data_IF_740650745484
#
_entry.id   IF_740650745484
#
_cell.length_a   1.000
_cell.length_b   1.000
_cell.length_c   1.000
_cell.angle_alpha   90.00
_cell.angle_beta   90.00
_cell.angle_gamma   90.00
#
_symmetry.space_group_name_H-M   'P 1'
#
loop_
_entity.id
_entity.type
_entity.pdbx_description
1 polymer ?
#
# COMPACT_ATOMS: atom_id res chain seq x y z
N UNK A 1 57.56 5.09 -5.44
CA UNK A 1 56.46 5.49 -6.52
C UNK A 1 55.84 6.15 -6.37
N UNK A 2 55.85 7.59 -6.77
CA UNK A 2 54.64 8.83 -6.10
C UNK A 2 53.33 8.60 -7.28
N UNK A 3 52.02 8.30 -6.50
CA UNK A 3 51.11 8.62 -7.17
C UNK A 3 50.76 9.54 -7.78
N UNK A 4 50.67 10.09 -8.97
CA UNK A 4 50.05 11.11 -9.56
C UNK A 4 49.28 12.05 -8.78
N UNK A 5 49.03 12.80 -8.63
CA UNK A 5 47.41 13.50 -7.94
C UNK A 5 46.53 13.92 -8.84
N UNK A 6 46.46 13.77 -10.18
CA UNK A 6 45.41 13.39 -10.98
C UNK A 6 44.77 12.19 -10.86
N UNK A 7 45.57 11.14 -10.72
CA UNK A 7 44.63 9.55 -10.56
C UNK A 7 44.14 9.62 -9.33
N UNK A 8 44.26 10.44 -8.07
CA UNK A 8 43.76 10.26 -6.85
C UNK A 8 42.45 11.18 -6.91
N UNK A 9 42.69 12.34 -7.82
CA UNK A 9 41.52 13.00 -7.76
C UNK A 9 40.01 12.11 -8.68
N UNK A 10 40.46 11.55 -10.06
CA UNK A 10 39.95 10.34 -10.75
C UNK A 10 39.31 9.70 -9.76
N UNK A 11 39.62 8.55 -8.81
CA UNK A 11 39.50 7.57 -8.32
C UNK A 11 38.12 8.25 -7.37
N UNK A 12 38.65 9.32 -6.67
CA UNK A 12 37.82 10.00 -5.45
C UNK A 12 36.59 10.63 -6.27
N UNK A 13 36.33 10.60 -8.01
CA UNK A 13 35.46 11.55 -8.42
C UNK A 13 34.76 10.03 -8.63
N UNK A 14 34.89 8.88 -9.17
CA UNK A 14 34.39 7.20 -9.59
C UNK A 14 33.91 6.71 -8.37
N UNK A 15 34.02 7.16 -6.77
CA UNK A 15 34.05 6.78 -5.46
C UNK A 15 32.62 7.55 -5.40
N UNK A 16 32.55 9.25 -5.91
CA UNK A 16 31.40 9.44 -5.41
C UNK A 16 30.37 9.52 -6.30
N UNK A 17 30.52 9.03 -7.60
CA UNK A 17 29.21 8.67 -8.53
C UNK A 17 28.67 7.13 -8.30
N UNK A 18 29.34 6.28 -7.90
CA UNK A 18 28.83 5.66 -7.37
C UNK A 18 28.12 5.44 -5.89
N UNK A 19 28.32 5.70 -5.58
CA UNK A 19 27.46 6.28 -4.42
C UNK A 19 26.24 6.77 -4.55
N UNK A 20 25.78 7.78 -5.66
CA UNK A 20 24.80 8.15 -5.80
C UNK A 20 23.59 7.53 -6.74
N UNK A 21 24.22 6.25 -6.97
CA UNK A 21 23.40 5.26 -7.90
C UNK A 21 22.65 3.99 -6.73
N UNK A 22 22.91 4.07 -5.89
CA UNK A 22 21.93 3.02 -4.73
C UNK A 22 20.95 3.55 -3.74
N UNK A 23 20.50 4.97 -4.15
CA UNK A 23 19.27 5.60 -3.57
C UNK A 23 17.80 5.23 -4.36
N UNK A 24 17.87 4.00 -5.06
CA UNK A 24 16.76 3.48 -5.06
C UNK A 24 15.43 3.69 -3.93
N UNK A 25 15.29 4.76 -4.24
CA UNK A 25 14.11 5.39 -3.29
C UNK A 25 12.71 3.91 -3.26
N UNK A 26 12.98 2.78 -2.81
CA UNK A 26 11.52 1.56 -3.24
C UNK A 26 10.61 2.57 -2.45
N UNK A 27 9.43 3.00 -2.81
CA UNK A 27 8.26 3.05 -3.17
C UNK A 27 7.36 1.78 -2.59
N UNK A 28 7.15 1.77 -1.01
CA UNK A 28 6.75 1.06 -0.32
C UNK A 28 5.38 1.51 -0.28
N UNK A 29 4.65 0.24 -0.85
CA UNK A 29 3.16 0.64 -0.73
C UNK A 29 2.95 0.43 1.28
N UNK A 30 1.77 0.98 1.79
CA UNK A 30 0.99 1.62 2.51
C UNK A 30 0.90 -0.01 3.23
N UNK A 31 1.33 -0.37 4.47
CA UNK A 31 1.13 -1.62 5.44
C UNK A 31 -0.02 -1.43 6.26
N UNK A 32 -0.79 -2.10 6.59
CA UNK A 32 -1.62 -2.01 7.80
C UNK A 32 -1.62 -3.03 8.37
N UNK A 33 -0.60 -3.23 9.91
CA UNK A 33 0.03 -4.07 10.96
C UNK A 33 0.37 -5.38 10.54
N UNK A 34 1.60 -4.27 9.54
CA UNK A 34 2.58 -5.64 9.10
C UNK A 34 2.37 -6.55 7.67
N UNK A 35 0.94 -6.21 7.44
CA UNK A 35 -0.19 -6.70 6.06
C UNK A 35 0.47 -5.78 4.86
N UNK A 36 1.35 -6.37 3.70
CA UNK A 36 1.16 -5.36 2.84
C UNK A 36 0.97 -6.41 1.50
N UNK A 37 0.03 -5.58 0.21
CA UNK A 37 -0.85 -5.79 -0.69
C UNK A 37 0.11 -6.13 -1.51
N UNK A 38 -0.24 -7.28 -2.16
CA UNK A 38 0.82 -8.16 -3.93
C UNK A 38 1.69 -8.76 -3.15
N UNK A 39 2.28 -8.93 -1.68
CA UNK A 39 2.78 -9.74 -1.03
C UNK A 39 2.40 -10.93 0.32
N UNK A 40 2.09 -10.20 0.97
CA UNK A 40 1.32 -10.82 2.45
C UNK A 40 0.57 -12.07 1.84
N UNK A 41 0.79 -12.78 2.22
CA UNK A 41 -0.48 -14.32 1.80
C UNK A 41 -1.25 -15.02 3.06
N UNK A 42 -2.15 -15.20 2.55
CA UNK A 42 -3.62 -15.51 3.35
C UNK A 42 -3.47 -16.34 4.79
N UNK A 43 -2.38 -16.96 4.72
CA UNK A 43 -2.20 -17.41 5.93
C UNK A 43 -1.02 -16.79 6.99
N UNK A 44 -0.48 -16.16 6.41
CA UNK A 44 0.25 -14.71 7.43
C UNK A 44 -0.79 -13.83 7.88
N UNK A 45 -1.53 -13.29 7.01
CA UNK A 45 -2.72 -12.61 7.56
C UNK A 45 -3.78 -13.42 8.91
N UNK A 46 -3.94 -14.66 8.39
CA UNK A 46 -4.67 -15.19 10.07
C UNK A 46 -3.19 -15.55 10.96
N UNK A 47 -2.59 -15.89 10.61
CA UNK A 47 -1.14 -15.53 11.69
C UNK A 47 -1.04 -14.33 12.50
N UNK A 48 -0.83 -13.15 11.94
CA UNK A 48 -1.32 -11.66 12.39
C UNK A 48 -2.56 -11.39 12.72
N UNK A 49 -3.31 -11.63 12.79
CA UNK A 49 -5.05 -11.30 13.29
C UNK A 49 -6.09 -11.71 13.57
N UNK A 50 -5.20 -13.17 14.10
CA UNK A 50 -6.33 -14.11 14.33
C UNK A 50 -6.93 -14.94 13.33
N UNK A 51 -7.82 -16.18 14.14
CA UNK A 51 -9.40 -16.81 13.06
C UNK A 51 -10.37 -15.64 12.30
N UNK A 52 -10.45 -15.25 10.90
CA UNK A 52 -11.91 -14.24 11.20
C UNK A 52 -12.95 -15.02 11.42
N UNK A 53 -13.64 -14.32 11.66
CA UNK A 53 -15.18 -14.36 11.93
C UNK A 53 -15.75 -14.65 11.20
N UNK A 54 -15.58 -14.19 9.55
CA UNK A 54 -16.32 -15.10 8.86
C UNK A 54 -15.29 -14.60 7.06
N UNK A 55 -15.77 -16.01 6.26
CA UNK A 55 -15.37 -16.01 4.84
C UNK A 55 -16.38 -15.58 4.06
N UNK A 56 -16.57 -14.83 3.00
CA UNK A 56 -17.28 -15.23 1.62
C UNK A 56 -16.97 -16.12 0.73
N UNK A 57 -17.76 -16.48 -0.09
CA UNK A 57 -17.68 -17.35 -1.46
C UNK A 57 -16.53 -16.80 -2.43
N UNK A 58 -16.29 -15.31 -1.91
CA UNK A 58 -15.47 -14.76 -3.08
C UNK A 58 -14.09 -14.96 -2.41
N UNK A 59 -13.93 -15.47 -1.12
CA UNK A 59 -13.04 -15.83 -0.28
C UNK A 59 -12.13 -13.86 0.32
N UNK A 60 -13.18 -13.51 0.67
CA UNK A 60 -12.96 -12.12 1.60
C UNK A 60 -13.19 -12.86 2.50
N UNK A 61 -11.61 -12.18 3.77
CA UNK A 61 -12.07 -12.78 4.87
C UNK A 61 -12.47 -11.63 5.66
N UNK A 62 -13.07 -11.69 6.81
CA UNK A 62 -13.11 -10.62 8.10
C UNK A 62 -13.23 -10.72 9.23
N UNK A 63 -12.66 -9.61 9.65
CA UNK A 63 -11.82 -9.91 11.29
C UNK A 63 -12.36 -8.87 12.11
N UNK A 64 -12.88 -8.70 13.45
CA UNK A 64 -12.93 -7.56 14.07
C UNK A 64 -11.80 -6.99 14.12
N UNK A 65 -11.60 -5.74 15.08
CA UNK A 65 -10.65 -5.04 15.11
C UNK A 65 -11.04 -4.17 16.53
N UNK A 66 -10.31 -3.62 17.38
CA UNK A 66 -11.01 -2.43 18.05
C UNK A 66 -11.21 -1.11 17.43
N UNK A 67 -12.38 -0.39 17.19
CA UNK A 67 -12.96 -0.02 16.56
C UNK A 67 -13.51 -0.18 15.24
N UNK A 68 -14.05 -1.20 15.15
CA UNK A 68 -14.42 -1.60 13.66
C UNK A 68 -13.95 -3.15 13.22
N UNK A 69 -14.11 -2.84 12.13
CA UNK A 69 -14.24 -4.43 11.31
C UNK A 69 -12.77 -4.21 9.99
N UNK A 70 -12.15 -5.38 9.78
CA UNK A 70 -11.26 -5.56 8.23
C UNK A 70 -12.16 -6.17 7.71
N UNK A 71 -11.70 -5.94 6.43
CA UNK A 71 -12.19 -6.71 5.65
C UNK A 71 -10.63 -7.18 4.66
N UNK A 72 -10.41 -8.13 4.25
CA UNK A 72 -8.64 -8.81 3.23
C UNK A 72 -9.60 -9.29 2.58
N UNK A 73 -9.36 -8.98 0.99
CA UNK A 73 -9.52 -9.63 -0.40
C UNK A 73 -7.96 -9.95 -0.93
N UNK A 74 -7.99 -11.01 -1.74
CA UNK A 74 -6.88 -11.67 -2.08
C UNK A 74 -7.29 -11.76 -3.57
N UNK A 75 -6.05 -11.84 -3.95
CA UNK A 75 -5.46 -11.93 -5.50
C UNK A 75 -6.07 -13.06 -6.20
N UNK A 76 -6.89 -12.74 -6.77
CA UNK A 76 -7.65 -14.60 -7.36
C UNK A 76 -6.92 -14.84 -8.85
N UNK A 77 -7.22 -15.88 -9.18
CA UNK A 77 -6.66 -16.14 -10.72
C UNK A 77 -6.92 -15.02 -12.03
N UNK A 78 -8.60 -14.88 -12.08
CA UNK A 78 -9.22 -13.52 -12.72
C UNK A 78 -8.51 -12.40 -12.79
N UNK A 79 -8.03 -12.04 -11.49
CA UNK A 79 -7.39 -10.94 -11.84
C UNK A 79 -5.98 -10.77 -11.74
N UNK A 80 -5.25 -11.74 -12.19
CA UNK A 80 -3.66 -12.03 -12.18
C UNK A 80 -4.03 -11.99 -14.10
N UNK A 81 -5.20 -12.64 -14.47
CA UNK A 81 -4.97 -12.91 -16.05
C UNK A 81 -5.44 -11.45 -16.50
N UNK A 82 -6.62 -11.04 -16.22
CA UNK A 82 -6.94 -9.57 -16.43
C UNK A 82 -6.08 -8.51 -16.40
N UNK A 83 -5.03 -8.71 -15.48
CA UNK A 83 -4.04 -7.51 -15.36
C UNK A 83 -2.84 -7.79 -15.89
N UNK A 84 -2.34 -9.15 -15.98
CA UNK A 84 -1.65 -9.52 -16.97
C UNK A 84 -0.01 -9.84 -15.86
N UNK A 85 -0.60 -9.96 -14.76
CA UNK A 85 0.42 -9.74 -13.55
C UNK A 85 0.65 -11.62 -13.46
N UNK A 86 2.30 -11.63 -12.38
CA UNK A 86 2.89 -13.16 -12.40
C UNK A 86 1.82 -14.10 -11.66
N UNK A 87 2.17 -15.23 -11.92
CA UNK A 87 0.69 -16.32 -10.98
C UNK A 87 1.26 -16.58 -9.70
N UNK A 88 2.66 -16.16 -9.45
CA UNK A 88 2.90 -16.57 -8.21
C UNK A 88 2.27 -15.58 -6.99
N UNK A 89 1.22 -14.18 -7.76
CA UNK A 89 0.25 -13.47 -6.83
C UNK A 89 -0.87 -13.49 -6.32
N UNK A 90 -0.96 -14.61 -7.01
CA UNK A 90 -2.58 -15.50 -6.88
C UNK A 90 -2.54 -16.11 -5.41
N UNK A 91 -3.46 -15.70 -4.26
CA UNK A 91 -3.69 -16.09 -2.76
C UNK A 91 -2.43 -14.80 -1.73
N UNK A 92 -2.00 -13.66 -2.46
CA UNK A 92 -1.59 -12.83 -1.85
C UNK A 92 -2.58 -12.07 -1.78
N UNK A 93 -2.81 -10.72 -0.46
CA UNK A 93 -3.67 -9.72 -0.04
C UNK A 93 -3.66 -8.57 -1.68
N UNK A 94 -4.74 -8.68 -1.87
CA UNK A 94 -5.28 -7.44 -2.73
C UNK A 94 -5.51 -6.00 -2.32
N UNK A 95 -5.98 -5.95 -1.30
CA UNK A 95 -6.51 -4.72 -0.24
C UNK A 95 -6.54 -5.38 1.19
N UNK A 96 -6.79 -4.41 2.01
CA UNK A 96 -7.28 -4.10 3.31
C UNK A 96 -8.46 -3.57 3.32
N UNK A 97 -9.46 -3.65 3.81
CA UNK A 97 -10.92 -2.24 4.01
C UNK A 97 -10.64 -2.27 5.40
N UNK A 98 -10.40 -1.24 6.45
CA UNK A 98 -10.91 -1.04 7.65
C UNK A 98 -11.91 0.02 7.92
N UNK A 99 -13.21 -0.42 8.32
CA UNK A 99 -14.77 -0.52 8.13
C UNK A 99 -14.65 0.70 9.93
N UNK A 100 -14.74 2.00 9.90
CA UNK A 100 -14.53 2.78 11.07
C UNK A 100 -15.61 2.77 12.02
N UNK A 101 -16.22 2.26 13.03
CA UNK A 101 -17.63 2.30 13.15
C UNK A 101 -17.55 3.78 14.13
N UNK A 102 -16.79 4.51 14.65
CA UNK A 102 -16.77 5.52 15.33
C UNK A 102 -14.95 6.01 15.13
N UNK A 103 -15.00 7.46 14.20
CA UNK A 103 -13.82 7.88 14.48
C UNK A 103 -13.52 9.34 14.23
N UNK A 104 -13.39 9.95 15.02
CA UNK A 104 -13.23 11.16 15.42
C UNK A 104 -11.51 11.64 14.42
N UNK A 105 -10.98 10.68 13.19
CA UNK A 105 -10.33 11.02 12.47
C UNK A 105 -10.95 12.07 11.20
N UNK A 106 -10.21 13.01 10.84
CA UNK A 106 -10.78 14.13 10.14
C UNK A 106 -9.75 14.20 8.64
N UNK A 107 -9.91 15.14 7.78
CA UNK A 107 -8.85 15.25 6.38
C UNK A 107 -7.51 15.70 7.40
N UNK A 108 -8.31 16.74 8.32
CA UNK A 108 -7.15 17.30 8.80
C UNK A 108 -6.30 16.95 9.76
N UNK A 109 -6.68 16.39 10.66
CA UNK A 109 -6.48 15.41 11.93
C UNK A 109 -5.13 14.30 11.07
N UNK A 110 -5.74 13.67 9.73
CA UNK A 110 -4.72 12.90 9.13
C UNK A 110 -3.53 13.36 7.89
N UNK A 111 -3.64 14.73 8.66
CA UNK A 111 -3.01 15.49 7.41
C UNK A 111 -2.74 15.60 5.69
N UNK A 112 -4.11 15.08 5.77
CA UNK A 112 -4.26 15.00 3.98
C UNK A 112 -5.07 16.21 3.14
N UNK A 113 -5.22 16.71 4.03
CA UNK A 113 -6.48 18.45 3.39
C UNK A 113 -4.84 19.03 2.92
N UNK A 114 -5.21 19.19 1.89
CA UNK A 114 -4.14 19.92 1.01
C UNK A 114 -2.87 19.51 1.00
N UNK A 115 -3.00 18.06 1.02
CA UNK A 115 -1.66 17.42 0.57
C UNK A 115 -2.00 16.97 -0.59
N UNK A 116 -0.87 17.89 -1.89
CA UNK A 116 -0.62 17.36 -3.54
C UNK A 116 -0.63 15.54 -3.54
N UNK A 117 0.01 14.79 -2.48
CA UNK A 117 -0.12 13.63 -2.92
C UNK A 117 -1.33 12.73 -2.84
N UNK A 118 -1.98 13.64 -2.05
CA UNK A 118 -3.81 13.22 -2.54
C UNK A 118 -4.57 13.70 -3.33
N UNK A 119 -5.47 12.91 -4.31
CA UNK A 119 -6.69 13.32 -5.44
C UNK A 119 -7.49 13.40 -4.24
N UNK A 120 -8.43 14.67 -3.88
CA UNK A 120 -9.65 14.66 -3.68
C UNK A 120 -11.09 14.99 -4.55
N UNK A 121 -11.82 13.30 -4.45
CA UNK A 121 -12.98 13.75 -5.11
C UNK A 121 -14.56 13.57 -4.08
N UNK A 122 -15.34 14.48 -4.76
CA UNK A 122 -16.41 14.26 -3.49
C UNK A 122 -17.93 14.56 -4.70
N UNK A 123 -18.57 13.75 -3.70
CA UNK A 123 -20.14 13.47 -4.36
C UNK A 123 -20.92 13.23 -3.41
N UNK A 124 -22.60 13.91 -3.40
CA UNK A 124 -23.63 13.77 -1.84
C UNK A 124 -23.01 13.54 -1.01
N UNK A 125 -22.16 14.34 -0.10
CA UNK A 125 -21.60 13.59 0.99
C UNK A 125 -20.62 12.83 1.56
N UNK A 126 -20.16 12.53 0.11
CA UNK A 126 -19.14 11.44 0.62
C UNK A 126 -17.81 12.24 -0.20
N UNK A 127 -16.43 11.94 0.79
CA UNK A 127 -15.33 12.58 0.10
C UNK A 127 -14.26 11.44 0.19
N UNK A 128 -13.87 11.61 -0.75
CA UNK A 128 -12.22 10.34 -0.99
C UNK A 128 -11.17 10.88 -1.47
N UNK A 129 -10.41 10.62 -0.61
CA UNK A 129 -8.83 10.67 -0.77
C UNK A 129 -8.04 9.97 -1.34
N UNK A 130 -7.32 9.80 -2.77
CA UNK A 130 -6.55 8.88 -2.95
C UNK A 130 -5.24 9.31 -3.12
N UNK A 131 -4.11 8.49 -2.30
CA UNK A 131 -2.75 8.60 -3.18
C UNK A 131 -2.27 7.16 -3.44
N UNK A 132 -2.47 6.96 -4.52
CA UNK A 132 -2.02 5.49 -5.06
C UNK A 132 -0.71 5.22 -5.39
N UNK A 133 0.33 6.42 -5.20
CA UNK A 133 1.55 5.90 -5.23
C UNK A 133 1.87 4.82 -3.56
N UNK A 134 1.17 5.32 -2.69
CA UNK A 134 1.48 4.60 -1.42
C UNK A 134 -0.05 3.75 -1.58
N UNK A 135 -0.80 3.43 -2.26
CA UNK A 135 -1.62 2.41 -2.38
C UNK A 135 -2.51 2.65 -1.32
N UNK A 136 -3.43 3.89 -0.81
CA UNK A 136 -3.55 4.46 0.43
C UNK A 136 -5.10 5.63 0.06
N UNK A 137 -6.37 5.23 0.75
CA UNK A 137 -7.54 5.39 0.43
C UNK A 137 -8.29 5.83 1.42
N UNK A 138 -8.47 7.16 1.55
CA UNK A 138 -9.89 7.61 2.59
C UNK A 138 -11.12 7.70 2.42
N UNK A 139 -12.44 7.28 2.62
CA UNK A 139 -13.35 7.29 2.58
C UNK A 139 -14.70 8.21 3.76
N UNK A 140 -14.28 8.95 3.75
CA UNK A 140 -15.70 9.97 4.56
C UNK A 140 -16.91 9.99 4.59
N UNK A 141 -17.79 10.09 5.01
CA UNK A 141 -19.44 10.30 4.80
C UNK A 141 -19.56 10.84 6.12
N UNK A 142 -20.30 12.42 5.15
CA UNK A 142 -20.62 13.64 6.31
C UNK A 142 -19.71 13.92 6.74
N UNK A 143 -18.60 13.85 6.83
CA UNK A 143 -17.51 14.48 7.57
C UNK A 143 -16.95 13.43 8.40
N UNK A 144 -17.37 11.86 8.73
CA UNK A 144 -16.72 11.55 9.80
C UNK A 144 -15.66 9.96 8.85
N UNK A 145 -14.78 9.69 8.99
CA UNK A 145 -13.73 8.60 8.30
C UNK A 145 -14.58 7.32 8.73
N UNK A 146 -14.39 7.06 7.42
CA UNK A 146 -15.90 5.62 7.42
C UNK A 146 -15.09 4.32 6.85
N UNK A 147 -13.88 4.87 6.25
CA UNK A 147 -12.71 3.42 5.05
C UNK A 147 -11.53 3.94 5.45
N UNK A 148 -10.60 3.13 5.83
CA UNK A 148 -9.20 3.38 5.28
C UNK A 148 -9.01 2.14 4.58
N UNK A 149 -8.34 2.15 2.76
CA UNK A 149 -8.23 1.36 2.31
C UNK A 149 -6.88 1.37 2.34
N UNK A 150 -6.01 0.11 2.51
CA UNK A 150 -4.44 0.21 1.75
C UNK A 150 -4.66 -0.93 0.87
N UNK A 151 -4.20 -0.68 -0.51
CA UNK A 151 -4.45 -1.35 -1.72
C UNK A 151 -2.99 -1.75 -2.18
N UNK A 152 -2.27 -1.86 -3.80
CA UNK A 152 -1.26 -1.74 -4.57
C UNK A 152 -0.93 -0.39 -4.91
N UNK A 153 0.63 -0.28 -4.86
CA UNK A 153 1.09 0.81 -5.24
C UNK A 153 0.71 0.86 -6.85
N UNK A 154 0.99 1.72 -7.87
CA UNK A 154 0.89 1.72 -8.60
C UNK A 154 2.27 1.40 -9.61
N UNK A 155 3.20 1.63 -8.76
CA UNK A 155 4.56 0.81 -8.89
C UNK A 155 4.93 -0.71 -8.57
N UNK A 156 4.28 -1.08 -7.40
CA UNK A 156 4.07 -2.18 -7.50
C UNK A 156 3.35 -2.84 -8.45
N UNK A 157 2.60 -2.81 -8.75
CA UNK A 157 1.40 -3.43 -9.77
C UNK A 157 2.17 -3.14 -11.28
N UNK A 158 3.09 -2.59 -12.14
CA UNK A 158 4.04 -2.24 -12.71
C UNK A 158 5.10 -3.36 -12.59
N UNK A 159 5.35 -3.24 -11.27
CA UNK A 159 7.13 -4.39 -11.19
C UNK A 159 6.13 -6.02 -10.84
N UNK A 160 4.61 -5.92 -11.00
CA UNK A 160 3.76 -7.34 -10.75
C UNK A 160 3.79 -7.70 -12.44
N UNK A 161 3.67 -6.97 -13.21
CA UNK A 161 3.55 -7.45 -14.44
C UNK A 161 4.54 -8.63 -14.92
N UNK A 162 3.96 -9.38 -15.80
CA UNK A 162 4.60 -10.11 -17.09
C UNK A 162 5.59 -9.47 -17.86
#
# INVERSE_FOLDING_TARGET
>A
MVMNTAAKLFALLLVSLCAMVLASSTVKAAAWNGIEPLKTRRDEVVKKLGPPIGETTDGVMRFNVMGGSVQVNFVSEQFVKAKRLRPDLVGTVLEIVLQHEHSSDTPETLKIKGNHSFVRDESKGTIIFRNMKEGLIYTFIDGSLRTTRYTFADEQLTKARR
#
